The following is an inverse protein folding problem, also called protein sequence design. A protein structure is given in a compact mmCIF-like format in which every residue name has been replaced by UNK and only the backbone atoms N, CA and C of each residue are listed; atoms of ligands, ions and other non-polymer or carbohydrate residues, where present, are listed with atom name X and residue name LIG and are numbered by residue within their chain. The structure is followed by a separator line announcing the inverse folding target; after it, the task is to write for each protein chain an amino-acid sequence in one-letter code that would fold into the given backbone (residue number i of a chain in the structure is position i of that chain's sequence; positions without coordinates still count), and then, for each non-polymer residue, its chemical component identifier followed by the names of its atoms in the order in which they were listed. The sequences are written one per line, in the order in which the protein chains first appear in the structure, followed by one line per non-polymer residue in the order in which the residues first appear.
data_IF_150813106956
#
_entry.id   IF_150813106956
#
_cell.length_a   1.000
_cell.length_b   1.000
_cell.length_c   1.000
_cell.angle_alpha   90.00
_cell.angle_beta   90.00
_cell.angle_gamma   90.00
#
_symmetry.space_group_name_H-M   'P 1'
#
loop_
_entity.id
_entity.type
_entity.pdbx_description
1 polymer ?
#
# COMPACT_ATOMS: atom_id res chain seq x y z
N UNK A 1 -21.39 19.85 7.26
CA UNK A 1 -20.94 20.98 7.33
C UNK A 1 -20.64 21.52 9.18
N UNK A 2 -21.70 20.74 9.98
CA UNK A 2 -21.54 21.01 11.54
C UNK A 2 -19.94 21.41 12.06
N UNK A 3 -19.22 20.46 11.63
CA UNK A 3 -17.77 20.15 12.03
C UNK A 3 -16.52 21.35 10.95
N UNK A 4 -17.08 22.03 10.11
CA UNK A 4 -16.16 22.17 8.67
C UNK A 4 -16.04 24.09 9.80
N UNK A 5 -14.51 23.99 9.73
CA UNK A 5 -13.75 25.55 10.48
C UNK A 5 -13.54 26.71 9.06
N UNK A 6 -14.69 26.09 7.98
CA UNK A 6 -14.70 27.55 7.11
C UNK A 6 -15.43 28.27 7.28
N UNK A 7 -15.93 29.31 6.75
CA UNK A 7 -17.20 30.28 6.59
C UNK A 7 -17.74 29.99 5.31
N UNK A 8 -17.29 29.69 4.49
CA UNK A 8 -18.10 30.21 3.37
C UNK A 8 -17.60 28.57 2.44
N UNK A 9 -18.59 28.03 1.23
CA UNK A 9 -18.21 26.79 0.86
C UNK A 9 -18.96 27.24 -0.96
N UNK A 10 -18.04 27.05 -1.62
CA UNK A 10 -18.53 26.67 -3.03
C UNK A 10 -19.64 26.19 -3.35
N UNK A 11 -20.99 26.28 -3.28
CA UNK A 11 -22.36 25.70 -3.87
C UNK A 11 -22.25 25.34 -5.51
N UNK A 12 -22.11 24.01 -6.02
CA UNK A 12 -23.00 23.63 -7.03
C UNK A 12 -24.11 23.24 -7.29
N UNK A 13 -24.65 23.93 -8.67
CA UNK A 13 -26.17 23.01 -8.96
C UNK A 13 -26.44 22.58 -10.19
N UNK A 14 -27.03 21.51 -10.47
CA UNK A 14 -27.26 20.98 -11.84
C UNK A 14 -28.61 20.45 -12.05
N UNK A 15 -29.65 21.07 -11.97
CA UNK A 15 -30.68 21.04 -12.44
C UNK A 15 -31.22 20.97 -10.63
N UNK A 16 -31.93 20.13 -10.33
CA UNK A 16 -32.20 19.76 -8.56
C UNK A 16 -31.41 19.33 -7.86
N UNK A 17 -29.88 18.89 -8.30
CA UNK A 17 -28.84 18.55 -7.48
C UNK A 17 -27.65 19.75 -7.26
N UNK A 18 -27.80 19.73 -6.11
CA UNK A 18 -26.47 20.42 -4.80
C UNK A 18 -25.49 20.12 -4.20
N UNK A 19 -24.61 20.30 -4.62
CA UNK A 19 -22.99 19.40 -3.26
C UNK A 19 -22.53 20.74 -3.68
N UNK A 20 -21.57 21.04 -2.86
CA UNK A 20 -19.84 21.69 -2.97
C UNK A 20 -19.05 21.05 -3.23
N UNK A 21 -18.02 21.97 -3.78
CA UNK A 21 -16.81 21.56 -4.23
C UNK A 21 -15.72 22.00 -4.14
N UNK A 22 -14.62 21.67 -4.26
CA UNK A 22 -13.14 22.48 -4.26
C UNK A 22 -12.94 22.77 -5.58
N UNK A 23 -12.42 24.07 -5.31
CA UNK A 23 -11.67 24.65 -6.69
C UNK A 23 -12.92 25.00 -7.62
N UNK A 24 -12.69 25.08 -8.96
CA UNK A 24 -13.61 25.58 -10.11
C UNK A 24 -13.79 24.38 -10.80
N UNK A 25 -15.60 24.79 -10.96
CA UNK A 25 -16.17 23.54 -11.78
C UNK A 25 -16.06 24.51 -13.26
N UNK A 26 -16.53 23.73 -14.36
CA UNK A 26 -16.67 23.85 -16.00
C UNK A 26 -18.32 24.47 -15.31
N UNK A 27 -18.49 26.02 -17.00
CA UNK A 27 -19.63 26.35 -16.74
C UNK A 27 -20.55 25.35 -17.14
N UNK A 28 -20.34 24.19 -17.45
CA UNK A 28 -21.56 23.68 -18.32
C UNK A 28 -20.89 22.31 -18.51
N UNK A 29 -21.84 21.16 -18.27
CA UNK A 29 -21.19 19.79 -18.52
C UNK A 29 -20.69 19.65 -19.78
N UNK A 30 -21.69 20.64 -21.05
CA UNK A 30 -20.97 20.21 -22.68
C UNK A 30 -19.06 20.40 -22.50
N UNK A 31 -18.55 20.68 -21.75
CA UNK A 31 -17.37 20.76 -21.44
C UNK A 31 -16.75 19.67 -21.46
N UNK A 32 -17.30 18.52 -20.90
CA UNK A 32 -17.06 17.16 -20.26
C UNK A 32 -17.31 16.30 -21.68
N UNK A 33 -16.68 15.62 -22.63
CA UNK A 33 -16.86 15.61 -24.13
C UNK A 33 -16.00 14.17 -24.33
N UNK A 34 -15.02 13.58 -22.94
CA UNK A 34 -14.10 12.69 -23.45
C UNK A 34 -13.89 12.19 -22.14
N UNK A 35 -15.02 10.80 -21.84
CA UNK A 35 -15.42 10.02 -20.87
C UNK A 35 -16.19 9.08 -21.02
N UNK A 36 -15.35 8.13 -20.62
CA UNK A 36 -16.87 6.67 -20.84
C UNK A 36 -17.24 6.12 -19.30
N UNK A 37 -18.37 5.88 -19.30
CA UNK A 37 -19.18 4.85 -18.12
C UNK A 37 -19.29 3.63 -18.84
N UNK A 38 -18.66 2.99 -17.94
CA UNK A 38 -18.87 1.06 -17.93
C UNK A 38 -19.89 0.17 -16.47
N UNK A 39 -20.90 0.15 -16.89
CA UNK A 39 -21.29 -0.85 -15.49
C UNK A 39 -20.26 -1.74 -14.82
N UNK A 40 -20.15 -1.52 -13.60
CA UNK A 40 -18.91 -2.29 -12.79
C UNK A 40 -19.67 -2.72 -11.51
N UNK A 41 -19.80 -4.10 -11.42
CA UNK A 41 -20.40 -4.68 -9.87
C UNK A 41 -21.90 -4.15 -9.47
N UNK A 42 -21.92 -3.90 -8.56
CA UNK A 42 -23.18 -2.87 -8.31
C UNK A 42 -23.43 -1.33 -8.08
N UNK A 43 -22.14 -1.06 -9.14
CA UNK A 43 -21.83 0.44 -9.68
C UNK A 43 -21.57 0.53 -10.91
N UNK A 44 -20.77 1.63 -11.43
CA UNK A 44 -20.56 2.31 -12.11
C UNK A 44 -18.48 2.48 -12.19
N UNK A 45 -17.83 2.66 -13.30
CA UNK A 45 -16.85 2.89 -13.50
C UNK A 45 -16.66 3.94 -14.04
N UNK A 46 -15.95 5.41 -13.77
CA UNK A 46 -16.33 6.38 -14.93
C UNK A 46 -14.76 6.93 -15.01
N UNK A 47 -14.32 6.64 -16.48
CA UNK A 47 -13.26 6.82 -16.97
C UNK A 47 -12.92 7.71 -17.88
N UNK A 48 -11.75 7.99 -17.42
CA UNK A 48 -11.01 9.53 -18.12
C UNK A 48 -10.04 9.36 -19.29
N UNK A 49 -10.23 10.57 -20.03
CA UNK A 49 -9.15 10.05 -20.92
C UNK A 49 -7.55 10.25 -20.65
N UNK A 50 -6.57 9.13 -21.31
CA UNK A 50 -5.38 9.39 -20.88
C UNK A 50 -4.73 10.78 -21.62
N UNK A 51 -3.43 11.19 -20.87
CA UNK A 51 -3.26 12.39 -20.42
C UNK A 51 -2.56 13.21 -21.44
N UNK A 52 -1.52 12.22 -22.15
CA UNK A 52 -0.95 11.95 -23.69
C UNK A 52 -1.77 12.42 -25.02
N UNK A 53 -1.90 10.99 -24.71
CA UNK A 53 -3.31 10.34 -26.37
C UNK A 53 -4.67 10.97 -26.16
N UNK A 54 -5.27 12.02 -25.15
CA UNK A 54 -6.40 12.52 -25.06
C UNK A 54 -7.87 11.51 -25.51
N UNK A 55 -7.36 10.13 -25.31
CA UNK A 55 -8.50 8.98 -26.06
C UNK A 55 -8.61 8.57 -24.75
N UNK A 56 -9.91 7.98 -24.45
CA UNK A 56 -10.36 6.75 -23.27
C UNK A 56 -10.13 5.53 -23.53
N UNK A 57 -8.99 5.33 -22.75
CA UNK A 57 -8.75 3.55 -22.90
C UNK A 57 -9.48 2.62 -23.24
N UNK A 58 -8.86 1.46 -23.68
CA UNK A 58 -9.95 0.20 -22.79
C UNK A 58 -10.37 -0.36 -21.46
N UNK A 59 -11.83 -0.31 -21.19
CA UNK A 59 -11.94 -0.42 -19.62
C UNK A 59 -10.99 -1.91 -19.35
N UNK A 60 -9.79 -2.08 -18.23
CA UNK A 60 -9.40 -3.24 -17.81
C UNK A 60 -10.41 -3.08 -16.31
N UNK A 61 -10.92 -4.03 -15.81
CA UNK A 61 -11.19 -4.18 -14.60
C UNK A 61 -10.27 -4.51 -13.28
N UNK A 62 -9.80 -3.67 -12.67
CA UNK A 62 -9.07 -3.79 -11.35
C UNK A 62 -9.38 -4.42 -10.24
N UNK A 63 -9.86 -6.00 -10.52
CA UNK A 63 -11.26 -6.76 -9.38
C UNK A 63 -10.24 -6.62 -7.61
N UNK A 64 -9.28 -6.69 -8.12
CA UNK A 64 -8.47 -7.15 -6.80
C UNK A 64 -8.68 -5.55 -5.36
N UNK A 65 -8.03 -4.38 -6.53
CA UNK A 65 -8.29 -3.05 -6.04
C UNK A 65 -9.75 -2.98 -5.61
N UNK A 66 -10.51 -3.24 -6.32
CA UNK A 66 -12.26 -2.82 -6.09
C UNK A 66 -12.41 -4.22 -5.11
N UNK A 67 -12.17 -4.92 -5.05
CA UNK A 67 -12.28 -5.34 -3.62
C UNK A 67 -11.69 -5.09 -2.75
N UNK A 68 -10.74 -4.86 -2.33
CA UNK A 68 -10.06 -4.05 -1.16
C UNK A 68 -10.65 -3.01 -0.72
N UNK A 69 -10.75 -1.89 -1.81
CA UNK A 69 -11.65 -0.96 -1.62
C UNK A 69 -13.19 -1.34 -1.04
N UNK A 70 -13.73 -1.97 -1.22
CA UNK A 70 -14.80 -2.72 -1.29
C UNK A 70 -14.96 -3.06 0.28
N UNK A 71 -14.09 -3.97 0.90
CA UNK A 71 -14.03 -4.62 1.67
C UNK A 71 -13.62 -3.42 3.05
N UNK A 72 -12.72 -2.40 2.65
CA UNK A 72 -12.54 -1.21 3.39
C UNK A 72 -13.58 -0.31 3.84
N UNK A 73 -14.33 -0.22 3.10
CA UNK A 73 -15.81 0.36 2.94
C UNK A 73 -17.31 0.03 3.64
N UNK A 74 -17.11 -1.68 3.58
CA UNK A 74 -17.87 -2.31 4.45
C UNK A 74 -17.54 -2.29 5.63
N UNK A 75 -16.26 -2.25 6.29
CA UNK A 75 -15.88 -2.18 7.46
C UNK A 75 -15.92 -0.67 7.80
N UNK A 76 -15.69 0.26 7.08
CA UNK A 76 -16.19 1.61 8.15
C UNK A 76 -17.58 1.60 8.28
N UNK A 77 -18.37 0.87 6.77
CA UNK A 77 -20.10 1.05 7.59
C UNK A 77 -20.29 -0.12 8.67
N UNK A 78 -20.04 -1.08 8.92
CA UNK A 78 -20.27 -1.89 10.18
C UNK A 78 -20.24 -1.17 11.43
N UNK A 79 -19.13 -0.52 11.79
CA UNK A 79 -18.44 0.23 12.50
C UNK A 79 -19.21 1.42 12.66
N UNK A 80 -20.56 1.92 11.79
CA UNK A 80 -20.79 3.36 11.77
C UNK A 80 -19.95 4.77 11.49
N UNK A 81 -18.72 4.50 10.82
CA UNK A 81 -17.59 5.51 10.83
C UNK A 81 -17.19 5.26 9.27
N UNK A 82 -18.42 5.71 8.62
CA UNK A 82 -17.85 5.30 6.95
C UNK A 82 -17.84 6.68 6.34
N UNK A 83 -17.77 7.81 7.49
CA UNK A 83 -17.97 9.21 6.88
C UNK A 83 -17.13 9.98 7.71
N UNK A 84 -16.18 11.29 7.36
CA UNK A 84 -15.75 12.23 8.20
C UNK A 84 -16.57 12.65 9.13
N UNK A 85 -18.07 12.88 8.82
CA UNK A 85 -19.16 13.20 9.82
C UNK A 85 -18.92 12.41 10.87
N UNK A 86 -19.47 11.11 10.77
CA UNK A 86 -19.75 10.17 11.48
C UNK A 86 -18.29 10.25 12.50
N UNK A 87 -16.87 9.92 11.77
CA UNK A 87 -15.46 9.69 12.80
C UNK A 87 -16.36 11.17 13.86
N UNK A 88 -16.31 12.49 13.39
CA UNK A 88 -16.29 13.42 14.09
C UNK A 88 -17.20 13.71 15.45
N UNK A 89 -18.48 12.79 15.10
CA UNK A 89 -19.74 12.73 15.77
C UNK A 89 -19.07 11.67 17.26
N UNK A 90 -18.26 10.35 16.53
CA UNK A 90 -17.67 9.38 17.57
C UNK A 90 -16.96 10.37 18.91
N UNK A 91 -15.86 11.20 18.18
CA UNK A 91 -15.05 12.16 18.74
C UNK A 91 -15.81 12.81 19.86
N UNK A 92 -16.72 13.57 19.25
CA UNK A 92 -17.28 14.37 20.46
C UNK A 92 -17.76 13.90 21.12
N UNK A 93 -18.48 12.52 21.08
CA UNK A 93 -18.99 11.59 22.23
C UNK A 93 -18.05 11.22 22.92
N UNK A 94 -16.78 11.88 22.95
CA UNK A 94 -15.56 10.85 24.09
C UNK A 94 -15.94 9.67 23.63
N UNK A 95 -16.04 8.85 22.11
CA UNK A 95 -15.65 7.40 22.29
C UNK A 95 -14.74 6.69 21.31
N UNK A 96 -13.85 8.10 20.71
CA UNK A 96 -12.49 7.48 20.50
C UNK A 96 -11.89 6.22 20.78
N UNK A 97 -11.28 6.09 22.25
CA UNK A 97 -10.75 5.52 22.88
C UNK A 97 -11.22 3.95 22.48
N UNK A 98 -12.68 3.36 22.28
CA UNK A 98 -13.29 2.46 22.50
C UNK A 98 -13.50 2.05 20.82
N UNK A 99 -13.33 3.31 19.99
CA UNK A 99 -13.44 2.99 18.76
C UNK A 99 -12.17 2.62 18.08
N UNK A 100 -10.66 3.08 18.74
CA UNK A 100 -9.13 2.70 18.31
C UNK A 100 -9.04 1.42 18.93
N UNK A 101 -9.44 0.52 19.83
CA UNK A 101 -9.58 -0.72 20.52
C UNK A 101 -10.27 -1.47 19.43
N UNK A 102 -10.93 -1.43 18.96
CA UNK A 102 -12.17 -1.72 17.82
C UNK A 102 -11.71 -1.79 17.02
N UNK A 103 -11.07 -0.89 16.35
CA UNK A 103 -10.61 -1.15 15.20
C UNK A 103 -9.16 -1.82 15.03
N UNK A 104 -7.95 -1.88 16.14
CA UNK A 104 -6.90 -3.12 16.72
C UNK A 104 -7.67 -4.07 16.49
N UNK A 105 -8.09 -4.57 17.40
CA UNK A 105 -9.04 -5.91 17.34
C UNK A 105 -9.37 -6.56 16.12
N UNK A 106 -10.26 -6.08 15.19
CA UNK A 106 -10.47 -6.21 13.82
C UNK A 106 -9.28 -5.97 13.01
N UNK A 107 -8.12 -5.43 12.93
CA UNK A 107 -6.84 -5.21 12.11
C UNK A 107 -5.80 -6.45 12.65
N UNK A 108 -6.23 -7.04 14.00
CA UNK A 108 -5.04 -7.92 14.46
C UNK A 108 -5.54 -9.75 14.18
N UNK A 109 -6.87 -9.42 13.95
CA UNK A 109 -7.44 -10.63 13.43
C UNK A 109 -7.68 -10.91 12.39
N UNK A 110 -7.49 -10.07 10.80
CA UNK A 110 -7.25 -10.04 9.66
C UNK A 110 -5.78 -9.99 9.50
N UNK A 111 -4.86 -9.80 10.44
CA UNK A 111 -3.62 -10.41 10.37
C UNK A 111 -3.22 -11.87 10.70
N UNK A 112 -4.49 -12.14 11.73
CA UNK A 112 -4.10 -13.56 12.55
C UNK A 112 -4.52 -14.69 11.36
N UNK A 113 -5.83 -14.31 10.51
CA UNK A 113 -6.38 -14.94 9.21
C UNK A 113 -5.36 -14.90 8.53
N UNK A 114 -4.65 -14.02 8.12
CA UNK A 114 -3.84 -14.62 7.14
C UNK A 114 -2.48 -15.11 7.19
N UNK A 115 -1.62 -14.77 8.48
CA UNK A 115 -0.72 -16.15 9.02
C UNK A 115 -1.28 -17.39 9.26
N UNK A 116 -2.30 -17.51 9.58
CA UNK A 116 -3.12 -18.70 9.69
C UNK A 116 -2.96 -19.02 7.88
N UNK A 117 -3.37 -18.91 7.02
CA UNK A 117 -3.53 -19.02 5.48
C UNK A 117 -1.87 -19.21 5.57
N UNK A 118 -0.90 -18.27 5.63
CA UNK A 118 0.41 -18.70 5.08
C UNK A 118 1.10 -20.14 5.91
N UNK A 119 0.58 -20.43 7.22
CA UNK A 119 1.44 -21.20 7.60
C UNK A 119 0.03 -22.86 6.86
N UNK A 120 -1.27 -22.89 6.80
CA UNK A 120 -1.77 -23.78 5.87
C UNK A 120 -1.27 -24.28 4.68
N UNK A 121 -0.58 -23.36 3.84
CA UNK A 121 -0.18 -23.63 2.33
C UNK A 121 0.96 -23.94 2.62
N UNK A 122 1.69 -24.35 3.57
CA UNK A 122 2.87 -24.90 3.71
C UNK A 122 3.99 -24.41 3.01
N UNK A 123 5.27 -24.61 2.98
CA UNK A 123 6.19 -24.23 1.83
C UNK A 123 6.50 -22.85 1.68
N UNK A 124 5.97 -22.19 2.13
CA UNK A 124 5.95 -20.86 1.66
C UNK A 124 7.18 -19.95 2.44
N UNK A 125 8.33 -19.39 1.69
CA UNK A 125 9.44 -19.31 1.96
C UNK A 125 9.60 -17.43 1.82
N UNK A 126 8.89 -16.89 1.20
CA UNK A 126 8.61 -15.75 1.35
C UNK A 126 7.42 -15.03 1.42
N UNK A 127 7.16 -13.93 2.35
CA UNK A 127 5.57 -12.90 1.79
C UNK A 127 5.99 -11.55 1.68
N UNK A 128 5.73 -11.69 1.07
CA UNK A 128 6.21 -10.14 -0.18
C UNK A 128 4.65 -8.86 0.07
N UNK A 129 5.51 -7.94 0.71
CA UNK A 129 4.77 -6.88 1.15
C UNK A 129 4.75 -5.53 0.56
N UNK A 130 3.35 -4.98 -0.37
CA UNK A 130 3.79 -3.92 -0.95
C UNK A 130 2.89 -2.57 -0.30
N UNK A 131 2.98 -1.69 -0.48
CA UNK A 131 2.18 -0.27 0.02
C UNK A 131 3.08 0.92 -0.37
N UNK A 132 2.95 1.95 -0.68
CA UNK A 132 3.42 3.34 -0.89
C UNK A 132 3.76 3.90 0.11
N UNK A 133 4.68 5.19 -0.12
CA UNK A 133 5.49 5.52 1.08
C UNK A 133 4.09 5.96 2.86
N UNK A 134 4.90 5.71 3.40
CA UNK A 134 4.08 6.07 4.97
C UNK A 134 2.42 5.33 4.99
N UNK A 135 2.21 4.02 4.15
CA UNK A 135 1.39 3.40 4.18
C UNK A 135 0.92 2.17 5.51
N UNK A 136 2.00 2.09 6.50
CA UNK A 136 2.79 1.00 7.06
C UNK A 136 2.51 0.08 7.09
N UNK A 137 3.60 -0.09 5.49
CA UNK A 137 3.91 -1.50 5.57
C UNK A 137 5.01 -2.33 6.68
N UNK A 138 5.86 -1.57 6.96
CA UNK A 138 6.78 -1.93 8.46
C UNK A 138 6.11 -2.23 9.53
N UNK A 139 5.00 -1.53 10.17
CA UNK A 139 4.12 -1.52 11.03
C UNK A 139 3.42 -3.05 10.99
N UNK A 140 2.95 -3.26 9.72
CA UNK A 140 1.65 -4.43 9.10
C UNK A 140 2.85 -5.35 9.00
N UNK A 141 4.39 -5.64 8.68
CA UNK A 141 5.48 -6.65 8.44
C UNK A 141 5.64 -7.43 10.03
N UNK A 142 6.30 -6.52 10.79
CA UNK A 142 5.86 -6.55 12.06
C UNK A 142 5.15 -7.12 12.83
N UNK A 143 3.76 -6.78 12.93
CA UNK A 143 2.59 -7.50 13.37
C UNK A 143 2.35 -8.90 12.93
N UNK A 144 2.49 -8.94 11.51
CA UNK A 144 2.27 -10.39 10.41
C UNK A 144 3.73 -11.14 11.31
N UNK A 145 4.85 -10.55 11.23
CA UNK A 145 5.63 -11.74 11.45
C UNK A 145 5.15 -12.16 13.45
N UNK A 146 4.79 -11.70 14.36
CA UNK A 146 4.40 -11.72 15.56
C UNK A 146 3.40 -12.96 15.12
N UNK A 147 2.54 -12.54 14.70
CA UNK A 147 1.53 -13.67 14.09
C UNK A 147 1.75 -14.46 14.00
N UNK A 148 2.91 -15.11 12.56
CA UNK A 148 3.47 -16.39 12.10
C UNK A 148 4.29 -16.71 13.30
N UNK A 149 5.20 -15.79 13.91
CA UNK A 149 5.61 -16.51 14.85
C UNK A 149 5.17 -17.25 16.05
N UNK A 150 3.79 -16.87 16.52
CA UNK A 150 2.67 -17.43 17.09
C UNK A 150 2.10 -18.70 16.98
N UNK A 151 2.57 -18.75 15.30
CA UNK A 151 1.90 -20.14 14.48
C UNK A 151 3.30 -21.08 14.16
N UNK A 152 4.70 -21.39 15.23
CA UNK A 152 5.68 -21.69 14.94
C UNK A 152 6.69 -21.55 13.60
N UNK A 153 6.27 -20.56 13.45
CA UNK A 153 7.26 -19.95 12.13
C UNK A 153 8.41 -19.18 12.59
N UNK A 154 9.84 -19.04 12.36
CA UNK A 154 10.62 -18.06 12.29
C UNK A 154 10.17 -16.44 11.21
N UNK A 155 9.82 -15.68 11.54
CA UNK A 155 10.03 -14.59 10.25
C UNK A 155 10.86 -13.99 10.54
N UNK A 156 11.83 -13.72 9.80
CA UNK A 156 13.07 -12.47 9.35
C UNK A 156 12.24 -11.39 8.80
N UNK A 157 11.64 -10.24 9.09
CA UNK A 157 11.32 -9.37 8.33
C UNK A 157 13.13 -8.58 7.54
N UNK A 158 12.70 -8.14 6.06
CA UNK A 158 13.69 -7.69 5.05
C UNK A 158 13.09 -6.15 4.58
N UNK A 159 13.38 -5.29 4.28
CA UNK A 159 13.26 -4.17 3.91
C UNK A 159 13.95 -4.46 2.72
N UNK A 160 13.40 -3.94 1.40
CA UNK A 160 13.81 -3.38 -0.09
C UNK A 160 14.42 -2.15 0.39
N UNK A 161 14.46 -1.07 0.88
CA UNK A 161 14.88 -0.39 1.11
C UNK A 161 16.52 -0.90 1.72
N UNK A 162 17.18 -1.49 2.43
CA UNK A 162 18.38 -2.04 2.33
C UNK A 162 19.40 -2.35 1.30
N UNK A 163 18.30 -2.59 0.20
CA UNK A 163 19.20 -2.82 -1.63
C UNK A 163 19.05 -1.65 -2.75
N UNK A 164 18.79 -0.51 -1.62
CA UNK A 164 19.14 0.68 -2.74
C UNK A 164 20.41 0.83 -3.08
N UNK A 165 20.56 1.11 -4.63
CA UNK A 165 21.85 1.38 -4.77
C UNK A 165 22.55 2.74 -4.65
N UNK A 166 23.60 3.20 -4.42
CA UNK A 166 24.36 4.26 -3.61
C UNK A 166 23.68 5.54 -4.46
N UNK A 167 23.63 6.33 -3.57
CA UNK A 167 22.84 7.44 -3.61
C UNK A 167 23.20 8.06 -5.21
N UNK A 168 24.43 8.07 -5.30
CA UNK A 168 25.35 9.17 -6.38
C UNK A 168 25.16 8.39 -7.18
N UNK A 169 24.42 6.95 -7.55
CA UNK A 169 23.89 5.95 -8.79
C UNK A 169 22.56 6.51 -9.04
N UNK A 170 21.50 6.96 -7.97
CA UNK A 170 19.84 6.90 -7.89
C UNK A 170 20.02 7.29 -9.27
N UNK A 171 19.12 7.32 -9.99
CA UNK A 171 18.08 7.96 -11.56
C UNK A 171 17.57 9.08 -11.12
N UNK A 172 17.75 10.08 -11.68
CA UNK A 172 16.71 11.40 -11.57
C UNK A 172 15.23 11.14 -12.50
N UNK A 173 14.30 12.03 -11.69
CA UNK A 173 13.10 12.17 -12.38
C UNK A 173 13.15 13.40 -13.40
N UNK A 174 11.82 13.86 -14.13
CA UNK A 174 12.10 14.74 -15.18
C UNK A 174 12.56 16.25 -14.89
N UNK A 175 12.56 15.91 -13.61
CA UNK A 175 12.56 17.17 -12.93
C UNK A 175 14.48 17.52 -12.12
N UNK A 176 15.59 16.52 -12.65
CA UNK A 176 16.36 16.32 -12.14
C UNK A 176 16.76 15.61 -10.61
N UNK A 177 15.46 16.01 -9.79
CA UNK A 177 15.91 15.13 -8.57
C UNK A 177 15.47 13.62 -8.41
N UNK A 178 16.46 13.40 -7.10
CA UNK A 178 16.63 11.24 -7.10
C UNK A 178 15.50 11.03 -6.84
N UNK A 179 15.00 10.00 -8.02
CA UNK A 179 14.14 9.35 -8.29
C UNK A 179 14.26 8.16 -7.19
N UNK A 180 13.87 7.83 -6.04
CA UNK A 180 13.66 6.54 -4.69
C UNK A 180 12.79 5.64 -5.20
N UNK A 181 11.82 6.00 -5.76
CA UNK A 181 10.63 5.42 -6.00
C UNK A 181 10.59 4.21 -7.47
N UNK A 182 11.57 4.95 -8.51
CA UNK A 182 11.65 3.39 -9.40
C UNK A 182 12.60 2.72 -9.54
N UNK A 183 12.06 1.52 -9.69
CA UNK A 183 12.58 0.04 -9.35
C UNK A 183 13.88 0.26 -10.13
N UNK A 184 14.57 1.05 -10.82
CA UNK A 184 16.04 1.38 -10.80
C UNK A 184 17.21 1.90 -9.57
N UNK A 185 15.98 1.96 -8.73
CA UNK A 185 17.33 2.62 -7.63
C UNK A 185 17.46 1.71 -6.66
N UNK A 186 17.05 0.61 -6.55
CA UNK A 186 16.97 -1.05 -6.21
C UNK A 186 17.73 -1.73 -6.94
N UNK A 187 18.68 -2.45 -6.34
CA UNK A 187 19.88 -3.45 -6.60
C UNK A 187 19.00 -4.75 -6.64
N UNK A 188 18.13 -4.59 -8.11
CA UNK A 188 17.64 -6.15 -8.03
C UNK A 188 18.34 -7.27 -8.13
N UNK A 189 19.25 -6.87 -9.04
CA UNK A 189 20.56 -8.26 -8.99
C UNK A 189 20.87 -8.80 -7.95
N UNK A 190 21.01 -8.48 -7.44
CA UNK A 190 21.57 -8.29 -5.78
C UNK A 190 20.45 -8.89 -4.90
N UNK A 191 19.36 -8.34 -4.81
CA UNK A 191 18.39 -9.14 -4.04
C UNK A 191 17.65 -10.30 -4.99
N UNK A 192 18.23 -10.65 -5.82
CA UNK A 192 17.98 -11.69 -6.50
C UNK A 192 18.75 -12.88 -6.04
N UNK A 193 19.99 -12.48 -6.13
CA UNK A 193 20.90 -13.27 -5.84
C UNK A 193 20.93 -13.37 -4.86
N UNK A 194 20.88 -12.67 -3.40
CA UNK A 194 21.16 -12.94 -2.05
C UNK A 194 19.52 -13.84 -1.67
N UNK A 195 18.73 -13.71 -2.42
CA UNK A 195 17.30 -14.76 -2.08
C UNK A 195 17.52 -16.15 -2.53
N UNK A 196 17.83 -16.17 -3.97
CA UNK A 196 18.40 -17.74 -4.31
C UNK A 196 19.68 -18.49 -3.64
N UNK A 197 20.31 -17.86 -2.92
CA UNK A 197 21.47 -18.22 -1.97
C UNK A 197 20.89 -18.41 -1.04
N UNK A 198 20.01 -17.84 -0.36
CA UNK A 198 19.56 -17.77 1.06
C UNK A 198 18.22 -19.51 1.00
N UNK A 199 17.71 -19.48 -0.28
CA UNK A 199 16.80 -20.67 -0.84
C UNK A 199 17.55 -21.52 -1.00
N UNK A 200 18.53 -21.67 -1.67
CA UNK A 200 20.04 -22.88 -1.37
C UNK A 200 20.13 -23.15 -0.09
N UNK A 201 20.05 -22.63 0.98
CA UNK A 201 20.45 -23.35 2.23
C UNK A 201 21.80 -22.70 2.34
N UNK A 202 22.46 -21.65 1.46
CA UNK A 202 23.67 -21.01 2.21
C UNK A 202 23.27 -20.11 3.41
N UNK A 203 24.99 -19.40 3.40
CA UNK A 203 24.18 -18.45 4.81
C UNK A 203 24.75 -17.00 3.69
N UNK A 204 23.93 -15.88 3.82
CA UNK A 204 24.59 -14.64 3.10
C UNK A 204 24.39 -13.60 4.37
N UNK A 205 24.82 -12.35 4.10
CA UNK A 205 25.36 -11.55 4.29
C UNK A 205 24.24 -10.27 4.17
N UNK A 206 23.34 -9.97 4.81
CA UNK A 206 22.36 -8.68 4.21
C UNK A 206 22.56 -7.36 4.21
N UNK A 207 22.16 -6.88 3.35
CA UNK A 207 23.05 -5.28 3.44
C UNK A 207 22.36 -4.55 4.32
N UNK A 208 22.53 -3.59 4.29
CA UNK A 208 21.47 -2.20 5.29
C UNK A 208 22.20 -1.19 4.64
N UNK A 209 21.00 -0.42 4.04
CA UNK A 209 21.55 1.16 3.76
C UNK A 209 20.98 2.06 4.60
N UNK A 210 22.18 3.03 4.18
CA UNK A 210 22.53 4.05 5.83
C UNK A 210 21.78 5.08 4.68
N UNK A 211 20.47 5.54 5.05
CA UNK A 211 20.36 6.75 4.37
C UNK A 211 20.92 8.27 4.78
N UNK A 212 21.86 7.90 5.94
CA UNK A 212 22.93 9.64 6.25
C UNK A 212 23.66 9.30 4.97
N UNK A 213 24.60 8.77 5.17
CA UNK A 213 25.53 8.67 3.83
C UNK A 213 25.48 8.11 2.70
N UNK A 214 24.07 7.50 2.07
CA UNK A 214 23.53 7.16 1.20
C UNK A 214 24.29 6.02 0.34
N UNK A 215 24.63 4.88 1.42
CA UNK A 215 25.29 4.22 0.93
C UNK A 215 24.92 2.68 1.32
N UNK A 216 25.28 1.48 0.75
CA UNK A 216 24.88 0.04 1.37
C UNK A 216 25.90 -0.41 2.23
N UNK A 217 25.63 -0.45 3.39
CA UNK A 217 26.75 -0.97 4.28
C UNK A 217 26.40 -2.66 5.04
N UNK A 218 27.71 -3.11 4.92
CA UNK A 218 27.75 -4.41 5.43
C UNK A 218 27.87 -4.49 7.02
N UNK A 219 27.05 -5.33 7.82
CA UNK A 219 27.33 -5.12 9.43
C UNK A 219 27.49 -6.36 10.08
N UNK A 220 28.06 -7.74 9.20
CA UNK A 220 27.92 -8.78 10.08
C UNK A 220 26.55 -9.38 10.38
N UNK A 221 25.17 -8.65 9.26
CA UNK A 221 24.05 -9.67 9.55
C UNK A 221 24.11 -10.94 8.63
N UNK A 222 24.41 -12.17 9.13
CA UNK A 222 24.32 -12.88 8.15
C UNK A 222 23.00 -13.68 8.85
N UNK A 223 22.71 -14.55 7.45
CA UNK A 223 21.24 -15.63 7.63
C UNK A 223 21.46 -16.71 7.38
N UNK A 224 21.12 -17.62 7.68
CA UNK A 224 20.55 -19.19 6.82
C UNK A 224 19.46 -19.24 6.83
N UNK A 225 18.64 -20.13 5.67
CA UNK A 225 17.08 -20.06 5.86
C UNK A 225 17.17 -21.80 6.74
N UNK A 226 16.38 -21.95 7.84
CA UNK A 226 16.02 -23.23 8.61
C UNK A 226 14.38 -23.62 7.59
N UNK A 227 14.24 -24.47 8.26
CA UNK A 227 12.77 -25.71 7.87
C UNK A 227 12.11 -24.24 8.23
N UNK A 228 11.56 -23.93 9.59
CA UNK A 228 10.32 -22.89 9.55
C UNK A 228 10.72 -21.49 9.37
N UNK A 229 11.70 -21.50 8.61
CA UNK A 229 12.07 -19.78 8.56
C UNK A 229 11.50 -19.33 7.57
N UNK A 230 10.95 -18.02 7.29
CA UNK A 230 10.18 -17.14 6.65
C UNK A 230 10.33 -15.72 6.61
N UNK A 231 10.90 -15.09 5.33
CA UNK A 231 11.28 -13.83 4.98
C UNK A 231 9.84 -13.14 4.35
N UNK A 232 10.15 -11.97 5.84
CA UNK A 232 8.79 -10.70 5.62
C UNK A 232 9.64 -9.98 4.84
N UNK A 233 8.74 -9.46 3.32
CA UNK A 233 9.84 -8.90 2.99
C UNK A 233 8.69 -7.78 2.45
N UNK A 234 9.17 -6.34 2.86
CA UNK A 234 8.33 -4.89 3.03
C UNK A 234 9.01 -4.17 1.63
N UNK A 235 8.37 -3.44 0.99
CA UNK A 235 8.93 -1.95 0.31
C UNK A 235 8.02 -1.82 -0.95
N UNK A 236 8.30 -0.68 -1.78
CA UNK A 236 7.01 -0.51 -2.39
C UNK A 236 7.05 -0.99 -3.89
N UNK A 237 7.89 -1.58 -4.35
CA UNK A 237 8.08 -2.72 -5.35
C UNK A 237 8.09 -3.92 -4.68
N UNK A 238 7.62 -4.65 -3.97
CA UNK A 238 7.52 -5.59 -3.47
C UNK A 238 6.45 -6.55 -4.43
N UNK A 239 5.65 -5.92 -4.80
CA UNK A 239 4.70 -6.87 -5.99
C UNK A 239 4.87 -6.35 -7.51
N UNK A 240 6.07 -6.17 -8.20
CA UNK A 240 6.25 -5.40 -8.98
C UNK A 240 7.20 -6.86 -9.70
N UNK A 241 6.51 -7.37 -10.75
CA UNK A 241 6.73 -8.52 -11.53
C UNK A 241 7.99 -8.50 -12.06
N UNK A 242 8.98 -7.19 -11.93
CA UNK A 242 10.58 -7.00 -12.08
C UNK A 242 11.26 -7.52 -11.36
N UNK A 243 10.87 -7.08 -9.70
CA UNK A 243 11.87 -7.51 -8.80
C UNK A 243 11.98 -8.72 -8.41
N UNK A 244 11.20 -9.96 -8.72
CA UNK A 244 11.70 -11.38 -8.71
C UNK A 244 11.54 -11.95 -10.33
N UNK A 245 11.58 -13.00 -10.62
CA UNK A 245 11.82 -14.02 -11.56
C UNK A 245 12.39 -15.19 -11.18
#
# INVERSE_FOLDING_TARGET
FYYRRVSRVNLYSIENFEDYFYGFMVPSTGYLQYYDVFPYEDGFMLQFPDKDTRKVAEFEPAKKLFYTLKTSRDWGRMLEIDTIGALNDVIAAGKTQQMLLTQEALFEDRIGKLAQQIVSEGDRKFVMIAGPSSSGKTTFSHRLSIQLAARGLNPYPIQLDDYYIDRALCPRDEDGKLDFECLESLDVELFNHDMNELLSGKTVNLPIFNFKTGKREYRDNYLTLGKEDVLVIEGIHGLNDKLSY
#
